data_IF_174124341110
#
_entry.id   IF_174124341110
#
_cell.length_a   1.000
_cell.length_b   1.000
_cell.length_c   1.000
_cell.angle_alpha   90.00
_cell.angle_beta   90.00
_cell.angle_gamma   90.00
#
_symmetry.space_group_name_H-M   'P 1'
#
loop_
_entity.id
_entity.type
_entity.pdbx_description
1 polymer ?
#
# COMPACT_ATOMS: atom_id res chain seq x y z
N UNK A 1 27.89 17.54 3.33
CA UNK A 1 27.16 17.01 3.25
C UNK A 1 27.26 15.93 1.84
N UNK A 2 27.05 14.82 2.00
CA UNK A 2 26.82 13.73 1.12
C UNK A 2 25.46 13.74 0.43
N UNK A 3 25.59 14.30 -0.91
CA UNK A 3 24.33 14.50 -1.78
C UNK A 3 23.90 13.30 -2.00
N UNK A 4 22.57 13.22 -1.67
CA UNK A 4 21.54 11.97 -2.11
C UNK A 4 21.86 11.41 -3.88
N UNK A 5 21.72 9.99 -3.76
CA UNK A 5 21.51 9.85 -5.30
C UNK A 5 20.26 8.64 -5.81
N UNK A 6 19.60 9.24 -6.70
CA UNK A 6 18.73 8.61 -7.10
C UNK A 6 19.66 7.75 -8.53
N UNK A 7 19.82 5.96 -8.65
CA UNK A 7 19.46 5.87 -9.94
C UNK A 7 18.74 5.21 -10.80
N UNK A 8 18.52 6.08 -11.63
CA UNK A 8 17.47 5.13 -13.10
C UNK A 8 18.04 4.31 -13.76
N UNK A 9 17.38 3.63 -13.82
CA UNK A 9 17.85 1.84 -14.70
C UNK A 9 16.30 1.69 -15.71
N UNK A 10 16.75 2.40 -16.80
CA UNK A 10 15.81 2.19 -18.02
C UNK A 10 14.99 0.97 -18.31
N UNK A 11 14.49 0.65 -18.93
CA UNK A 11 14.02 0.01 -20.13
C UNK A 11 14.69 -0.55 -21.41
N UNK A 12 15.64 -1.92 -21.86
CA UNK A 12 16.16 -1.81 -22.70
C UNK A 12 15.62 -1.17 -23.88
N UNK A 13 14.51 -0.92 -23.75
CA UNK A 13 13.54 -0.42 -25.17
C UNK A 13 12.91 1.06 -25.17
N UNK A 14 13.61 1.46 -23.90
CA UNK A 14 12.72 2.91 -23.48
C UNK A 14 13.35 3.68 -24.37
N UNK A 15 12.18 4.54 -24.87
CA UNK A 15 12.82 6.06 -25.85
C UNK A 15 12.74 7.28 -25.06
N UNK A 16 12.30 6.89 -23.75
CA UNK A 16 12.17 8.07 -22.91
C UNK A 16 13.05 8.49 -21.84
N UNK A 17 14.38 7.74 -22.18
CA UNK A 17 15.59 7.96 -20.95
C UNK A 17 15.81 9.24 -21.21
N UNK A 18 16.14 9.83 -21.63
CA UNK A 18 16.54 11.15 -21.51
C UNK A 18 15.49 12.20 -20.40
N UNK A 19 13.87 12.06 -21.22
CA UNK A 19 12.70 13.08 -20.99
C UNK A 19 13.04 12.42 -18.98
N UNK A 20 12.82 11.19 -18.57
CA UNK A 20 12.80 10.80 -17.66
C UNK A 20 13.98 11.33 -16.33
N UNK A 21 15.27 10.81 -17.03
CA UNK A 21 16.29 11.93 -16.49
C UNK A 21 16.32 12.99 -16.13
N UNK A 22 15.62 13.94 -16.99
CA UNK A 22 15.54 15.10 -17.08
C UNK A 22 14.42 15.63 -15.69
N UNK A 23 13.16 15.04 -16.08
CA UNK A 23 12.41 15.24 -15.19
C UNK A 23 12.25 14.51 -13.62
N UNK A 24 13.45 13.73 -13.43
CA UNK A 24 14.35 13.38 -12.06
C UNK A 24 14.77 14.50 -11.49
N UNK A 25 15.84 15.09 -12.25
CA UNK A 25 16.41 15.98 -12.06
C UNK A 25 15.78 17.59 -11.74
N UNK A 26 14.76 17.49 -12.39
CA UNK A 26 14.04 18.99 -12.46
C UNK A 26 12.85 18.81 -10.93
N UNK A 27 12.61 17.49 -10.53
CA UNK A 27 11.81 17.06 -9.10
C UNK A 27 12.86 16.79 -7.90
N UNK A 28 14.07 16.65 -8.20
CA UNK A 28 15.01 16.44 -7.01
C UNK A 28 16.21 17.48 -7.28
N UNK A 29 16.49 18.87 -7.41
CA UNK A 29 17.44 19.40 -7.69
C UNK A 29 19.30 19.24 -6.55
N UNK A 30 18.61 18.94 -5.81
CA UNK A 30 19.44 18.84 -4.40
C UNK A 30 20.13 17.33 -4.33
N UNK A 31 19.53 16.39 -5.48
CA UNK A 31 19.70 14.91 -5.51
C UNK A 31 21.25 14.87 -6.60
N UNK A 32 21.60 13.98 -7.02
CA UNK A 32 22.55 13.15 -7.74
C UNK A 32 21.55 12.30 -8.70
N UNK A 33 20.98 12.20 -9.50
CA UNK A 33 20.40 11.72 -10.56
C UNK A 33 21.29 10.96 -11.76
N UNK A 34 21.67 9.92 -11.95
CA UNK A 34 22.07 8.47 -12.33
C UNK A 34 21.76 7.43 -13.38
N UNK A 35 21.78 7.75 -14.50
CA UNK A 35 21.20 6.54 -15.46
C UNK A 35 22.26 5.71 -15.48
N UNK A 36 21.50 4.28 -15.32
CA UNK A 36 22.78 3.40 -16.34
C UNK A 36 21.93 2.33 -17.02
N UNK A 37 22.32 2.24 -18.11
CA UNK A 37 21.46 1.56 -19.20
C UNK A 37 21.91 0.18 -19.08
N UNK A 38 21.19 -0.20 -19.60
CA UNK A 38 21.22 -2.27 -19.53
C UNK A 38 21.45 -2.37 -21.02
N UNK A 39 21.95 -3.48 -21.09
CA UNK A 39 22.26 -3.96 -22.35
C UNK A 39 21.33 -5.43 -22.56
N UNK A 40 20.73 -5.10 -23.36
CA UNK A 40 19.90 -6.40 -23.69
C UNK A 40 20.32 -7.67 -24.07
N UNK A 41 21.35 -7.20 -24.73
CA UNK A 41 22.34 -8.38 -25.98
C UNK A 41 23.31 -9.22 -24.79
N UNK A 42 23.83 -8.59 -23.66
CA UNK A 42 24.41 -8.91 -22.78
C UNK A 42 24.40 -8.87 -21.30
N UNK A 43 23.75 -9.97 -20.77
CA UNK A 43 23.65 -10.31 -19.44
C UNK A 43 24.90 -9.82 -18.44
N UNK A 44 26.16 -10.30 -18.96
CA UNK A 44 27.13 -10.11 -17.63
C UNK A 44 27.70 -8.38 -17.80
N UNK A 45 27.60 -7.47 -19.01
CA UNK A 45 28.14 -6.56 -18.85
C UNK A 45 27.37 -6.02 -18.32
N UNK A 46 25.82 -5.98 -18.76
CA UNK A 46 25.11 -5.17 -17.87
C UNK A 46 24.71 -5.70 -16.35
N UNK A 47 25.03 -6.79 -15.60
CA UNK A 47 25.58 -6.85 -14.39
C UNK A 47 26.98 -6.05 -13.48
N UNK A 48 27.56 -6.33 -14.84
CA UNK A 48 29.35 -5.33 -14.68
C UNK A 48 29.14 -3.84 -14.61
N UNK A 49 27.93 -3.30 -15.22
CA UNK A 49 27.71 -2.15 -15.46
C UNK A 49 26.87 -1.86 -14.09
N UNK A 50 26.02 -2.46 -13.73
CA UNK A 50 25.40 -1.96 -12.34
C UNK A 50 25.94 -1.85 -11.43
N UNK A 51 26.86 -3.53 -11.06
CA UNK A 51 27.66 -3.05 -9.82
C UNK A 51 28.63 -2.30 -10.03
N UNK A 52 29.14 -2.03 -11.16
CA UNK A 52 30.33 -0.42 -11.34
C UNK A 52 29.38 0.75 -10.68
N UNK A 53 28.10 1.32 -11.14
CA UNK A 53 27.59 2.22 -10.57
C UNK A 53 27.06 2.25 -9.18
N UNK A 54 26.29 0.56 -8.86
CA UNK A 54 26.41 1.03 -7.74
C UNK A 54 27.44 1.20 -6.15
N UNK A 55 28.74 0.38 -6.63
CA UNK A 55 30.24 1.10 -5.99
C UNK A 55 30.71 2.35 -6.06
N UNK A 56 30.61 3.24 -7.57
CA UNK A 56 30.63 4.30 -7.39
C UNK A 56 29.83 5.40 -7.20
N UNK A 57 28.44 5.48 -7.34
CA UNK A 57 27.50 5.97 -6.91
C UNK A 57 27.01 5.90 -5.78
N UNK A 58 26.80 4.87 -5.03
CA UNK A 58 26.07 4.63 -3.82
C UNK A 58 24.94 4.73 -3.58
N UNK A 59 23.95 4.18 -4.53
CA UNK A 59 22.37 5.21 -4.51
C UNK A 59 21.96 5.20 -3.38
N UNK A 60 20.99 6.08 -2.70
CA UNK A 60 20.03 6.21 -1.34
C UNK A 60 18.57 4.96 -2.20
N UNK A 61 17.96 5.45 -3.73
CA UNK A 61 17.53 4.81 -4.77
C UNK A 61 17.15 4.41 -5.58
N UNK A 62 17.07 3.42 -6.36
CA UNK A 62 17.19 2.59 -7.71
C UNK A 62 15.63 2.68 -7.75
N UNK A 63 15.39 3.89 -9.27
CA UNK A 63 14.13 3.41 -9.52
C UNK A 63 13.86 2.88 -11.04
N UNK A 64 13.37 2.28 -11.92
CA UNK A 64 13.52 1.44 -12.82
C UNK A 64 11.78 1.39 -13.78
N UNK A 65 12.27 0.40 -15.06
CA UNK A 65 11.01 0.14 -15.41
C UNK A 65 11.24 -0.54 -16.59
N UNK A 66 10.47 -1.44 -16.70
CA UNK A 66 9.84 -2.53 -17.68
C UNK A 66 11.17 -3.65 -17.32
N UNK A 67 12.22 -4.06 -18.20
CA UNK A 67 13.08 -5.04 -17.94
C UNK A 67 14.17 -4.29 -17.07
N UNK A 68 14.10 -3.14 -16.78
CA UNK A 68 15.29 -2.46 -16.03
C UNK A 68 14.90 -3.42 -14.04
N UNK A 69 13.82 -3.74 -13.89
CA UNK A 69 13.38 -4.23 -12.92
C UNK A 69 13.86 -5.11 -12.27
N UNK A 70 14.39 -6.87 -13.63
CA UNK A 70 14.41 -7.64 -13.31
C UNK A 70 16.16 -7.35 -13.00
N UNK A 71 17.02 -6.56 -13.27
CA UNK A 71 18.25 -6.45 -12.87
C UNK A 71 18.26 -5.85 -11.35
N UNK A 72 17.97 -4.72 -11.10
CA UNK A 72 17.84 -4.20 -9.84
C UNK A 72 17.64 -5.34 -8.63
N UNK A 73 16.60 -6.14 -8.52
CA UNK A 73 16.27 -7.18 -7.80
C UNK A 73 16.77 -7.59 -6.71
N UNK A 74 18.38 -7.93 -7.42
CA UNK A 74 19.65 -8.61 -6.31
C UNK A 74 20.16 -7.43 -5.57
N UNK A 75 19.15 -6.21 -5.70
CA UNK A 75 20.26 -5.26 -4.75
C UNK A 75 19.29 -4.76 -3.64
N UNK A 76 19.42 -6.25 -2.78
CA UNK A 76 18.50 -5.87 -1.39
C UNK A 76 18.23 -5.13 -0.33
N UNK A 77 19.49 -4.56 -0.07
CA UNK A 77 19.84 -3.41 0.63
C UNK A 77 19.53 -2.16 0.89
N UNK A 78 19.06 -2.00 -0.89
CA UNK A 78 18.59 -0.04 -1.27
C UNK A 78 16.64 -0.42 -1.52
N UNK A 79 16.71 1.07 -1.68
CA UNK A 79 15.12 1.08 -1.96
C UNK A 79 14.94 1.33 -3.30
N UNK A 80 13.70 0.73 -3.81
CA UNK A 80 13.87 0.40 -5.29
C UNK A 80 12.55 0.42 -5.55
N UNK A 81 12.22 1.42 -6.37
CA UNK A 81 10.99 1.81 -7.56
C UNK A 81 10.87 1.28 -8.74
N UNK A 82 9.92 0.17 -9.16
CA UNK A 82 9.75 -0.79 -10.03
C UNK A 82 8.63 -0.17 -11.08
N UNK A 83 8.19 0.56 -11.71
CA UNK A 83 7.21 0.51 -12.53
C UNK A 83 7.25 0.05 -14.04
N UNK A 84 6.15 -0.78 -13.62
CA UNK A 84 5.86 -1.81 -15.26
C UNK A 84 6.86 -2.88 -15.09
N UNK A 85 7.32 -3.39 -13.80
CA UNK A 85 8.33 -3.85 -13.75
C UNK A 85 7.83 -5.42 -14.48
N UNK A 86 8.96 -5.61 -15.42
CA UNK A 86 9.56 -7.28 -15.95
C UNK A 86 10.20 -7.93 -15.10
N UNK A 87 9.74 -8.69 -14.66
CA UNK A 87 9.97 -9.95 -13.92
C UNK A 87 10.76 -10.93 -14.55
N UNK A 88 9.74 -11.41 -15.69
CA UNK A 88 10.53 -12.40 -16.57
C UNK A 88 10.53 -12.36 -18.20
N UNK A 89 11.83 -12.25 -17.73
CA UNK A 89 12.30 -11.91 -19.42
C UNK A 89 11.70 -12.21 -20.82
N UNK A 90 11.31 -13.76 -20.76
CA UNK A 90 10.32 -14.28 -21.50
C UNK A 90 9.65 -13.96 -21.83
N UNK A 91 8.21 -13.32 -21.62
CA UNK A 91 6.99 -12.44 -21.50
C UNK A 91 7.16 -11.67 -22.27
N UNK A 92 8.03 -10.85 -22.31
CA UNK A 92 8.56 -9.69 -23.46
C UNK A 92 8.59 -10.24 -25.40
N UNK A 93 9.08 -11.13 -25.28
CA UNK A 93 9.62 -11.24 -26.87
C UNK A 93 9.38 -12.84 -27.45
N UNK A 94 8.65 -12.59 -28.69
CA UNK A 94 8.25 -13.73 -29.29
C UNK A 94 9.08 -15.08 -29.71
N UNK A 95 10.30 -13.97 -29.62
CA UNK A 95 11.59 -14.69 -29.31
C UNK A 95 12.13 -14.68 -27.64
N UNK A 96 12.09 -15.89 -26.85
CA UNK A 96 12.79 -15.69 -25.40
C UNK A 96 13.77 -14.72 -25.20
N UNK A 97 14.34 -13.71 -24.35
CA UNK A 97 15.24 -13.18 -24.10
C UNK A 97 16.62 -13.81 -24.13
N UNK A 98 15.63 -14.71 -23.28
CA UNK A 98 17.05 -16.26 -23.08
C UNK A 98 17.75 -16.72 -24.03
N UNK A 99 16.97 -17.05 -25.13
CA UNK A 99 17.92 -17.28 -26.44
C UNK A 99 19.21 -16.42 -26.58
N UNK A 100 18.89 -15.01 -26.44
CA UNK A 100 19.84 -14.34 -26.90
C UNK A 100 21.05 -14.43 -26.04
N UNK A 101 20.64 -14.96 -24.59
CA UNK A 101 22.04 -14.76 -23.69
C UNK A 101 22.59 -16.03 -23.95
N UNK A 102 24.18 -15.71 -24.03
CA UNK A 102 25.21 -16.68 -23.95
C UNK A 102 25.17 -18.16 -22.54
N UNK A 103 24.48 -17.55 -21.62
CA UNK A 103 24.54 -18.31 -20.56
C UNK A 103 23.25 -18.00 -19.83
N UNK A 104 22.30 -19.29 -20.37
CA UNK A 104 20.57 -19.22 -20.34
C UNK A 104 20.76 -19.54 -18.72
N UNK A 105 21.50 -20.36 -18.32
CA UNK A 105 21.24 -21.28 -16.78
C UNK A 105 21.77 -20.12 -15.74
N UNK A 106 22.66 -19.22 -16.36
CA UNK A 106 22.84 -18.70 -15.19
C UNK A 106 21.75 -17.33 -14.81
N UNK A 107 21.14 -16.92 -16.39
CA UNK A 107 19.65 -16.09 -16.47
C UNK A 107 19.00 -16.58 -15.62
N UNK A 108 18.52 -17.95 -15.70
CA UNK A 108 17.60 -18.75 -14.78
C UNK A 108 17.61 -18.51 -13.74
N UNK A 109 18.94 -19.07 -12.87
CA UNK A 109 19.02 -18.91 -12.06
C UNK A 109 18.82 -17.56 -11.13
N UNK A 110 19.10 -16.29 -11.27
CA UNK A 110 19.44 -15.07 -11.31
C UNK A 110 17.73 -14.54 -11.40
N UNK A 111 16.94 -15.45 -12.02
CA UNK A 111 15.77 -14.93 -12.30
C UNK A 111 14.89 -15.33 -10.71
N UNK A 112 14.83 -16.75 -10.21
CA UNK A 112 14.72 -17.36 -9.22
C UNK A 112 15.41 -17.07 -8.31
N UNK A 113 16.21 -16.67 -7.85
CA UNK A 113 16.51 -15.61 -6.81
C UNK A 113 16.07 -14.35 -6.94
N UNK A 114 15.62 -13.49 -7.58
CA UNK A 114 15.33 -11.71 -7.93
C UNK A 114 13.74 -12.31 -6.79
N UNK A 115 13.12 -13.50 -6.90
CA UNK A 115 11.46 -13.90 -6.27
C UNK A 115 11.89 -13.77 -5.01
N UNK A 116 12.96 -14.20 -4.58
CA UNK A 116 12.88 -14.01 -3.13
C UNK A 116 13.55 -13.26 -2.57
N UNK A 117 14.27 -11.94 -3.59
CA UNK A 117 14.37 -11.14 -2.94
C UNK A 117 13.76 -9.44 -3.17
N UNK A 118 12.62 -9.74 -3.81
CA UNK A 118 11.48 -9.12 -4.10
C UNK A 118 10.70 -8.85 -2.77
N UNK A 119 10.37 -10.02 -1.79
CA UNK A 119 9.72 -10.90 -0.68
C UNK A 119 10.00 -10.13 0.12
N UNK A 120 11.54 -9.56 0.54
CA UNK A 120 12.07 -9.61 1.73
C UNK A 120 12.56 -8.25 2.17
N UNK A 121 12.51 -7.09 0.90
CA UNK A 121 12.91 -6.16 1.09
C UNK A 121 12.18 -4.69 0.54
N UNK A 122 12.38 -3.87 0.87
CA UNK A 122 12.37 -2.08 0.45
C UNK A 122 12.02 -1.90 -1.02
N UNK A 123 10.33 -2.41 -1.39
CA UNK A 123 10.69 -2.66 -2.77
C UNK A 123 9.12 -2.50 -3.04
N UNK A 124 8.47 -1.50 -3.78
CA UNK A 124 7.40 -0.92 -4.40
C UNK A 124 7.61 -1.21 -5.86
N UNK A 125 6.01 -1.37 -6.24
CA UNK A 125 5.86 -1.91 -7.61
C UNK A 125 4.52 -0.89 -7.87
N UNK A 126 5.00 -0.35 -9.46
CA UNK A 126 4.07 1.03 -9.76
C UNK A 126 3.26 0.40 -11.06
N UNK A 127 1.79 -0.09 -11.35
CA UNK A 127 1.18 -1.01 -12.58
C UNK A 127 0.15 0.32 -12.78
N UNK A 128 0.19 0.26 -14.04
CA UNK A 128 -1.41 0.71 -14.70
C UNK A 128 -2.21 -0.19 -14.84
N UNK A 129 -3.27 0.46 -15.03
CA UNK A 129 -4.77 -0.44 -15.46
C UNK A 129 -4.42 -1.48 -16.26
N UNK A 130 -3.83 -1.54 -17.19
CA UNK A 130 -4.05 -2.35 -18.68
C UNK A 130 -2.43 -3.05 -18.97
N UNK A 131 -2.14 -3.75 -17.60
CA UNK A 131 -0.89 -4.36 -17.62
C UNK A 131 -1.28 -5.98 -17.25
N UNK A 132 -1.37 -7.04 -18.88
CA UNK A 132 -1.52 -8.01 -18.66
C UNK A 132 -0.48 -8.98 -17.63
N UNK A 133 0.39 -8.10 -17.22
CA UNK A 133 1.55 -8.97 -16.60
C UNK A 133 1.56 -8.50 -14.97
N UNK A 134 0.13 -7.36 -14.89
CA UNK A 134 -0.02 -6.88 -13.66
C UNK A 134 -0.06 -7.66 -12.17
N UNK A 135 -1.15 -8.38 -12.52
CA UNK A 135 -1.69 -9.71 -11.44
C UNK A 135 0.07 -10.56 -10.88
N UNK A 136 0.87 -10.84 -12.11
CA UNK A 136 1.36 -12.14 -12.20
C UNK A 136 2.64 -11.44 -11.08
N UNK A 137 2.80 -9.99 -11.45
CA UNK A 137 3.63 -9.40 -10.35
C UNK A 137 3.11 -8.47 -9.08
N UNK A 138 1.83 -7.97 -9.24
CA UNK A 138 1.61 -7.79 -7.99
C UNK A 138 1.81 -9.08 -7.08
N UNK A 139 2.06 -9.84 -7.21
CA UNK A 139 1.90 -11.53 -6.03
C UNK A 139 3.54 -11.09 -5.29
N UNK A 140 3.84 -10.65 -6.28
CA UNK A 140 5.60 -10.70 -5.78
C UNK A 140 6.11 -9.45 -5.06
N UNK A 141 6.08 -8.43 -5.50
CA UNK A 141 5.86 -6.54 -4.70
C UNK A 141 5.23 -6.73 -3.39
N UNK A 142 6.25 -6.43 -2.05
CA UNK A 142 5.20 -6.03 -1.13
C UNK A 142 4.81 -4.68 -0.90
N UNK A 143 5.10 -4.07 -1.96
CA UNK A 143 4.09 -2.50 -1.72
C UNK A 143 4.05 -2.84 -2.86
N UNK A 144 2.87 -1.86 -3.53
CA UNK A 144 1.85 -2.13 -4.92
C UNK A 144 1.21 -1.17 -4.87
N UNK A 145 1.35 0.13 -5.79
CA UNK A 145 0.83 1.26 -6.22
C UNK A 145 0.03 0.86 -7.68
N UNK A 146 -1.23 1.00 -7.69
CA UNK A 146 -1.98 0.69 -8.76
C UNK A 146 -2.33 2.13 -9.34
N UNK A 147 -2.07 2.38 -10.62
CA UNK A 147 -2.36 3.94 -11.10
C UNK A 147 -3.70 3.74 -11.85
N UNK A 148 -4.94 4.38 -11.88
CA UNK A 148 -6.02 3.85 -12.81
C UNK A 148 -5.74 4.12 -14.23
N UNK A 149 -4.51 4.55 -14.62
CA UNK A 149 -4.43 5.17 -15.80
C UNK A 149 -3.49 4.46 -16.61
N UNK A 150 -2.93 3.89 -17.79
CA UNK A 150 -1.86 3.33 -18.62
C UNK A 150 -1.00 3.76 -18.12
N UNK A 151 0.37 3.28 -17.95
CA UNK A 151 1.20 3.78 -17.32
C UNK A 151 2.30 2.84 -18.30
N UNK A 152 3.20 3.71 -19.21
CA UNK A 152 3.87 2.89 -19.97
C UNK A 152 5.77 2.98 -19.74
N UNK A 153 5.97 4.07 -19.32
CA UNK A 153 6.91 4.82 -18.91
C UNK A 153 6.81 5.21 -16.34
N UNK A 154 8.42 5.89 -16.42
CA UNK A 154 8.36 6.48 -15.13
C UNK A 154 7.30 7.98 -15.17
N UNK A 155 7.53 8.48 -16.56
CA UNK A 155 6.73 9.57 -17.01
C UNK A 155 5.27 9.73 -16.72
N UNK A 156 4.59 8.50 -17.34
CA UNK A 156 3.36 8.24 -16.91
C UNK A 156 2.97 8.38 -15.47
N UNK A 157 4.00 8.06 -14.56
CA UNK A 157 4.03 7.54 -13.00
C UNK A 157 4.48 8.38 -12.06
N UNK A 158 5.05 9.57 -12.75
CA UNK A 158 6.11 10.55 -12.47
C UNK A 158 5.58 10.95 -10.61
N UNK A 159 4.57 11.36 -10.98
CA UNK A 159 4.37 12.13 -9.32
C UNK A 159 4.40 11.24 -8.49
N UNK A 160 3.77 10.02 -8.71
CA UNK A 160 3.74 8.15 -7.79
C UNK A 160 5.56 8.26 -7.48
N UNK A 161 6.13 8.57 -8.15
CA UNK A 161 7.86 8.26 -7.95
C UNK A 161 8.24 9.10 -7.10
N UNK A 162 7.28 10.30 -7.75
CA UNK A 162 8.41 11.27 -6.49
C UNK A 162 7.99 11.51 -5.41
N UNK A 163 6.97 11.14 -4.95
CA UNK A 163 5.95 10.83 -3.54
C UNK A 163 7.21 9.85 -2.51
N UNK A 164 6.87 8.87 -3.81
CA UNK A 164 7.65 7.56 -3.04
C UNK A 164 8.78 7.90 -2.48
N UNK A 165 10.06 8.37 -3.42
CA UNK A 165 11.42 8.96 -3.18
C UNK A 165 11.61 10.00 -2.05
N UNK A 166 10.07 10.70 -2.13
CA UNK A 166 10.47 11.59 -0.99
C UNK A 166 10.20 11.04 0.44
N UNK A 167 9.49 10.39 0.67
CA UNK A 167 8.75 9.04 1.30
C UNK A 167 9.76 8.40 2.13
N UNK A 168 10.79 7.63 1.16
CA UNK A 168 12.03 7.03 1.35
C UNK A 168 12.82 7.64 1.75
N UNK A 169 13.40 9.16 1.71
CA UNK A 169 14.21 9.97 2.22
C UNK A 169 13.69 10.52 3.81
N UNK A 170 12.74 10.73 3.90
CA UNK A 170 12.16 11.55 5.13
C UNK A 170 11.37 10.42 6.09
N UNK A 171 11.89 10.45 7.26
CA UNK A 171 11.45 9.51 8.41
C UNK A 171 9.58 9.95 8.21
N UNK A 172 9.28 11.00 8.33
CA UNK A 172 7.16 11.54 8.31
C UNK A 172 7.57 12.12 6.75
N UNK A 173 6.28 12.71 5.88
CA UNK A 173 6.03 13.14 5.25
C UNK A 173 4.28 13.74 5.11
N UNK A 174 4.24 14.20 4.36
CA UNK A 174 3.02 15.10 4.54
C UNK A 174 2.35 15.21 2.98
N UNK A 175 1.10 14.69 2.83
CA UNK A 175 0.66 14.42 1.39
C UNK A 175 0.00 15.94 0.92
N UNK A 176 -0.58 16.05 -0.36
CA UNK A 176 -1.22 17.37 -0.49
C UNK A 176 -2.46 17.67 0.32
N UNK A 177 -3.14 16.51 0.60
CA UNK A 177 -4.13 16.87 1.88
C UNK A 177 -3.90 16.38 3.11
N UNK A 178 -2.77 16.72 3.51
CA UNK A 178 -2.19 16.89 4.81
C UNK A 178 -2.34 16.02 5.61
N UNK A 179 -2.28 14.28 5.26
CA UNK A 179 -1.96 13.31 5.41
C UNK A 179 -0.64 12.98 5.75
N UNK A 180 -0.08 12.52 7.20
CA UNK A 180 0.97 12.32 7.73
C UNK A 180 1.77 11.44 7.77
N UNK A 181 2.45 10.90 6.64
CA UNK A 181 2.84 9.10 7.18
C UNK A 181 4.61 9.18 7.51
N UNK A 182 4.28 8.06 7.87
CA UNK A 182 6.30 7.47 8.45
C UNK A 182 6.14 5.90 7.99
N UNK A 183 7.15 5.49 7.96
CA UNK A 183 7.83 4.05 7.99
C UNK A 183 7.85 3.84 6.65
N UNK A 184 8.51 4.88 5.57
CA UNK A 184 8.37 4.50 4.26
C UNK A 184 6.74 4.38 3.21
N UNK A 185 5.75 5.43 3.90
CA UNK A 185 3.77 5.27 3.77
C UNK A 185 3.29 4.11 4.20
N UNK A 186 4.16 3.18 4.92
CA UNK A 186 3.38 2.45 5.54
C UNK A 186 2.35 2.54 6.76
N UNK A 187 2.53 3.57 7.74
CA UNK A 187 1.99 3.94 8.53
C UNK A 187 1.51 5.37 8.12
N UNK A 188 0.10 5.70 8.43
CA UNK A 188 -0.42 6.56 8.65
C UNK A 188 -0.46 7.82 9.97
N UNK A 189 0.17 8.37 10.51
CA UNK A 189 0.39 9.28 11.43
C UNK A 189 -1.16 10.09 12.40
N UNK A 190 -1.30 11.21 11.33
CA UNK A 190 -2.57 11.91 11.19
C UNK A 190 -3.10 12.62 10.14
N UNK A 191 -4.25 12.72 9.85
CA UNK A 191 -4.11 13.97 8.85
C UNK A 191 -4.13 15.45 9.75
N UNK A 192 -4.42 16.32 8.47
CA UNK A 192 -4.00 18.08 9.77
C UNK A 192 -5.64 18.16 8.74
N UNK A 193 -6.43 18.60 9.96
CA UNK A 193 -7.90 19.20 10.05
C UNK A 193 -8.00 20.14 9.06
N UNK A 194 -7.16 21.51 9.05
CA UNK A 194 -7.03 22.46 8.75
C UNK A 194 -6.59 22.23 6.53
N UNK A 195 -6.19 21.54 6.63
CA UNK A 195 -5.71 20.92 5.17
C UNK A 195 -6.40 19.82 4.35
N UNK A 196 -7.28 19.30 5.19
CA UNK A 196 -8.04 18.15 5.31
C UNK A 196 -9.38 18.41 4.82
N UNK A 197 -10.41 19.49 5.79
CA UNK A 197 -11.52 20.00 5.60
C UNK A 197 -12.33 20.08 4.47
N UNK A 198 -11.33 20.19 3.19
CA UNK A 198 -12.84 20.17 2.14
C UNK A 198 -12.51 18.97 1.45
N UNK A 199 -11.79 17.56 1.86
CA UNK A 199 -11.22 16.41 1.33
C UNK A 199 -13.21 15.76 1.95
N UNK A 200 -14.38 15.26 0.89
CA UNK A 200 -14.86 14.74 1.19
C UNK A 200 -14.78 13.05 0.84
N UNK A 201 -13.97 12.95 -0.02
CA UNK A 201 -13.50 11.24 -0.29
C UNK A 201 -12.12 11.02 -0.25
N UNK A 202 -11.69 10.24 0.41
CA UNK A 202 -10.03 9.98 0.37
C UNK A 202 -9.94 8.42 0.39
N UNK A 203 -8.60 8.25 -0.48
CA UNK A 203 -8.65 7.01 -0.22
C UNK A 203 -6.93 6.79 -0.57
N UNK A 204 -6.87 6.01 0.98
CA UNK A 204 -5.54 5.50 1.57
C UNK A 204 -4.52 4.76 0.59
N UNK A 205 -3.72 5.23 0.18
CA UNK A 205 -2.40 5.06 -0.54
C UNK A 205 -2.96 3.16 -0.60
N UNK A 206 -2.51 2.51 -1.05
CA UNK A 206 -1.76 0.94 -1.47
C UNK A 206 -0.33 0.72 -0.64
N UNK A 207 -0.54 -0.38 0.37
CA UNK A 207 0.94 0.22 1.07
C UNK A 207 1.08 0.34 2.47
N UNK A 208 -0.12 1.00 2.84
CA UNK A 208 -0.12 1.57 4.22
C UNK A 208 -0.52 0.05 4.71
N UNK A 209 -0.50 -0.17 5.76
CA UNK A 209 -0.11 -1.26 7.07
C UNK A 209 -0.99 -1.00 7.86
N UNK A 210 -0.99 0.26 9.06
CA UNK A 210 -1.63 0.86 9.63
C UNK A 210 -1.59 2.44 10.26
N UNK A 211 -2.78 2.65 10.26
CA UNK A 211 -3.28 3.67 10.75
C UNK A 211 -3.53 4.23 12.35
N UNK A 212 -2.66 5.01 12.33
CA UNK A 212 -2.29 5.54 13.96
C UNK A 212 -3.75 5.97 14.54
N UNK A 213 -3.67 5.77 15.98
CA UNK A 213 -4.66 6.37 17.06
C UNK A 213 -5.24 7.98 16.57
N UNK A 214 -6.18 7.66 16.19
CA UNK A 214 -6.85 9.41 15.93
C UNK A 214 -6.41 9.95 14.65
N UNK A 215 -5.39 9.20 13.75
CA UNK A 215 -5.52 10.01 12.61
C UNK A 215 -6.08 10.84 11.38
N UNK A 216 -7.62 10.32 11.59
CA UNK A 216 -8.46 10.87 11.03
C UNK A 216 -9.60 11.16 12.06
N UNK A 217 -9.31 11.90 13.41
CA UNK A 217 -10.01 12.13 14.28
C UNK A 217 -10.57 13.25 13.71
N UNK A 218 -11.88 13.19 13.50
CA UNK A 218 -13.04 14.61 13.48
C UNK A 218 -13.20 15.23 12.34
N UNK A 219 -12.50 14.64 11.15
CA UNK A 219 -12.39 15.09 9.65
C UNK A 219 -13.82 14.86 8.70
N UNK A 220 -14.12 15.67 8.21
CA UNK A 220 -15.37 16.18 7.57
C UNK A 220 -15.57 15.31 6.16
N UNK A 221 -14.99 13.59 6.03
CA UNK A 221 -14.90 12.68 5.36
C UNK A 221 -16.24 12.12 5.03
N UNK A 222 -16.68 11.75 3.58
CA UNK A 222 -17.91 11.79 3.36
C UNK A 222 -18.09 9.76 3.22
N UNK A 223 -16.36 9.40 2.31
CA UNK A 223 -16.32 8.53 2.49
C UNK A 223 -14.84 8.27 2.33
N UNK A 224 -14.39 7.02 2.73
CA UNK A 224 -12.65 6.62 2.58
C UNK A 224 -12.82 5.18 2.33
N UNK A 225 -12.04 5.30 1.31
CA UNK A 225 -11.68 3.74 0.57
C UNK A 225 -9.74 3.28 1.12
N UNK A 226 -10.37 1.99 2.04
CA UNK A 226 -9.03 1.31 2.99
C UNK A 226 -8.37 0.35 2.05
N UNK A 227 -7.63 0.21 1.65
CA UNK A 227 -7.05 -0.77 0.87
C UNK A 227 -6.63 -2.35 1.63
N UNK A 228 -6.70 -3.36 1.36
CA UNK A 228 -5.98 -4.73 1.42
C UNK A 228 -4.85 -4.90 2.47
N UNK A 229 -3.82 -4.10 1.99
CA UNK A 229 -2.57 -4.01 2.50
C UNK A 229 -2.83 -3.49 3.92
N UNK A 230 -3.68 -2.59 4.66
CA UNK A 230 -4.09 -2.49 6.29
C UNK A 230 -4.18 -3.10 7.11
N UNK A 231 -3.61 -3.73 7.89
CA UNK A 231 -3.88 -4.82 9.01
C UNK A 231 -3.92 -4.48 10.48
N UNK A 232 -3.89 -2.78 10.46
CA UNK A 232 -4.02 -2.24 11.84
C UNK A 232 -4.45 -0.92 11.98
N UNK A 233 -5.57 -0.83 12.64
CA UNK A 233 -6.38 0.46 12.66
C UNK A 233 -6.42 0.95 14.20
N UNK A 234 -6.06 1.76 14.55
CA UNK A 234 -5.58 2.53 15.92
C UNK A 234 -6.93 2.73 16.66
N UNK A 235 -6.65 3.19 17.52
CA UNK A 235 -8.12 3.94 18.76
C UNK A 235 -8.21 5.38 18.24
N UNK A 236 -9.73 5.30 18.13
CA UNK A 236 -10.37 7.08 17.66
C UNK A 236 -10.22 7.30 16.13
N UNK A 237 -9.81 5.97 15.47
CA UNK A 237 -9.23 6.30 13.92
C UNK A 237 -10.04 7.30 13.59
N UNK A 238 -11.28 7.17 12.99
CA UNK A 238 -12.14 8.07 12.49
C UNK A 238 -13.64 8.59 13.27
N UNK A 239 -13.06 8.62 14.77
CA UNK A 239 -14.22 8.75 15.71
C UNK A 239 -14.03 10.79 15.84
N UNK A 240 -15.65 11.04 15.37
CA UNK A 240 -16.33 12.02 15.20
C UNK A 240 -15.96 12.31 13.46
N UNK A 241 -16.24 11.54 13.03
CA UNK A 241 -16.46 11.64 11.50
C UNK A 241 -17.90 11.67 11.20
N UNK A 242 -18.43 12.99 11.31
CA UNK A 242 -19.75 13.40 11.18
C UNK A 242 -20.31 13.18 9.94
N UNK A 243 -19.62 13.09 8.65
CA UNK A 243 -20.25 13.28 7.31
C UNK A 243 -20.16 11.61 6.80
N UNK A 244 -19.51 10.73 7.35
CA UNK A 244 -18.96 9.51 6.87
C UNK A 244 -20.39 8.58 7.14
N UNK A 245 -20.62 8.18 5.57
CA UNK A 245 -21.86 7.22 5.84
C UNK A 245 -21.84 5.78 5.38
N UNK A 246 -20.77 5.49 4.93
CA UNK A 246 -20.27 3.92 4.66
C UNK A 246 -18.98 3.70 5.31
N UNK A 247 -18.66 2.67 5.72
CA UNK A 247 -17.31 2.15 5.85
C UNK A 247 -17.07 0.68 5.41
N UNK A 248 -15.94 0.16 4.14
CA UNK A 248 -15.97 -1.08 3.91
C UNK A 248 -14.69 -1.28 4.49
N UNK A 249 -14.31 -2.27 6.01
CA UNK A 249 -13.19 -2.74 6.13
C UNK A 249 -12.38 -3.65 5.69
N UNK A 250 -10.68 -3.10 6.10
CA UNK A 250 -10.13 -4.01 4.83
C UNK A 250 -9.94 -5.99 6.03
N UNK A 251 -9.65 -6.97 4.99
CA UNK A 251 -10.21 -8.03 5.05
C UNK A 251 -8.94 -8.58 6.29
N UNK A 252 -8.00 -8.31 6.41
CA UNK A 252 -6.99 -8.83 7.40
C UNK A 252 -7.17 -7.67 8.54
N UNK A 253 -7.85 -6.78 8.99
CA UNK A 253 -8.32 -6.41 10.50
C UNK A 253 -9.19 -7.43 10.93
N UNK A 254 -8.36 -7.73 12.48
CA UNK A 254 -8.66 -8.75 13.00
C UNK A 254 -9.76 -7.98 14.67
N UNK A 255 -8.85 -6.57 14.48
CA UNK A 255 -9.82 -6.44 15.78
C UNK A 255 -9.87 -4.61 15.67
N UNK A 256 -11.44 -3.95 15.57
CA UNK A 256 -12.18 -2.59 15.72
C UNK A 256 -11.34 -2.27 17.30
N UNK A 257 -10.31 -1.20 17.49
CA UNK A 257 -10.24 -0.60 18.47
C UNK A 257 -11.10 0.13 19.36
N UNK A 258 -10.62 0.76 20.33
CA UNK A 258 -11.43 1.27 21.08
C UNK A 258 -12.01 2.85 20.47
N UNK A 259 -13.60 3.35 20.74
CA UNK A 259 -14.15 4.26 19.96
C UNK A 259 -13.40 4.47 18.40
N UNK A 260 -13.11 3.70 17.67
CA UNK A 260 -12.61 3.62 15.85
C UNK A 260 -13.54 4.71 15.11
N UNK A 261 -14.61 4.58 15.38
CA UNK A 261 -16.11 5.11 14.64
C UNK A 261 -17.47 5.90 15.64
N UNK A 262 -16.64 6.08 17.24
CA UNK A 262 -17.65 6.59 17.48
C UNK A 262 -18.20 8.27 16.98
N UNK A 263 -19.74 8.26 17.72
CA UNK A 263 -19.46 9.39 17.18
C UNK A 263 -19.70 10.22 15.37
N UNK A 264 -19.10 8.93 14.63
CA UNK A 264 -19.79 8.85 13.09
C UNK A 264 -21.50 9.16 12.96
N UNK A 265 -21.99 9.87 13.52
CA UNK A 265 -23.57 10.30 13.37
C UNK A 265 -23.93 10.17 11.91
N UNK A 266 -23.45 9.97 11.38
CA UNK A 266 -24.01 9.88 9.17
C UNK A 266 -23.64 8.38 8.87
N UNK A 267 -23.11 7.66 10.06
CA UNK A 267 -22.73 6.22 9.49
C UNK A 267 -23.69 5.16 9.72
N UNK A 268 -24.41 4.80 8.57
CA UNK A 268 -25.04 3.57 8.83
C UNK A 268 -24.90 2.25 8.12
N UNK A 269 -23.87 2.50 7.44
CA UNK A 269 -23.84 0.69 6.95
C UNK A 269 -21.81 0.65 7.07
N UNK A 270 -21.74 -0.51 7.85
CA UNK A 270 -20.41 -0.70 8.15
C UNK A 270 -20.82 -2.82 7.37
N UNK A 271 -19.29 -2.71 6.76
CA UNK A 271 -19.12 -4.46 6.15
C UNK A 271 -17.69 -4.31 7.00
N UNK A 272 -18.12 -5.45 8.02
CA UNK A 272 -17.46 -6.22 8.74
C UNK A 272 -16.55 -7.24 8.21
N UNK A 273 -14.83 -7.80 8.36
CA UNK A 273 -14.25 -8.77 7.40
C UNK A 273 -14.33 -10.14 8.06
N UNK A 274 -14.52 -10.99 7.22
CA UNK A 274 -14.30 -12.17 7.98
C UNK A 274 -13.07 -12.91 8.81
N UNK A 275 -12.35 -11.66 8.73
CA UNK A 275 -11.14 -12.03 9.92
C UNK A 275 -11.19 -11.32 11.49
N UNK A 276 -12.43 -10.99 11.50
CA UNK A 276 -12.73 -9.74 12.77
C UNK A 276 -12.71 -10.68 13.94
N UNK A 277 -12.15 -10.42 14.59
CA UNK A 277 -12.21 -11.14 16.34
C UNK A 277 -12.45 -10.66 17.42
N UNK A 278 -12.46 -9.17 17.65
CA UNK A 278 -12.47 -8.85 18.60
C UNK A 278 -13.39 -6.90 17.73
N UNK A 279 -14.56 -6.24 18.96
CA UNK A 279 -14.42 -4.80 18.79
C UNK A 279 -14.45 -4.55 20.15
N UNK A 280 -13.85 -3.26 20.18
CA UNK A 280 -13.33 -2.67 21.16
C UNK A 280 -14.74 -1.84 22.07
N UNK A 281 -14.75 -1.39 23.16
CA UNK A 281 -15.76 -0.82 23.97
C UNK A 281 -15.78 1.09 23.00
N UNK A 282 -17.46 0.90 22.87
CA UNK A 282 -17.91 2.16 21.85
C UNK A 282 -17.54 2.23 20.95
N UNK A 283 -16.79 0.95 20.00
CA UNK A 283 -16.38 1.42 18.63
C UNK A 283 -17.29 2.19 17.65
N UNK A 284 -18.46 1.92 17.77
CA UNK A 284 -19.50 2.01 17.30
C UNK A 284 -20.68 2.97 17.41
N UNK A 285 -20.86 3.38 18.79
CA UNK A 285 -21.39 4.46 19.60
C UNK A 285 -21.65 5.81 18.84
N UNK A 286 -22.85 6.63 19.29
CA UNK A 286 -23.36 7.51 18.38
C UNK A 286 -23.17 7.44 16.57
N UNK A 287 -23.27 6.17 16.49
CA UNK A 287 -23.38 5.54 14.78
C UNK A 287 -25.12 6.47 14.73
N UNK A 288 -25.23 6.16 13.19
CA UNK A 288 -27.15 5.66 12.81
C UNK A 288 -26.91 4.70 12.23
N UNK A 289 -26.14 3.85 12.94
CA UNK A 289 -26.42 1.78 12.55
C UNK A 289 -27.38 1.43 13.17
N UNK A 290 -28.70 0.89 12.22
CA UNK A 290 -29.65 0.47 12.53
C UNK A 290 -29.75 -1.11 12.91
N UNK A 291 -28.83 -1.62 12.38
CA UNK A 291 -28.51 -3.21 11.92
C UNK A 291 -27.28 -3.49 11.55
N UNK A 292 -26.71 -4.52 11.81
CA UNK A 292 -25.41 -4.90 11.42
C UNK A 292 -25.17 -6.44 11.34
N UNK A 293 -24.46 -7.08 10.59
CA UNK A 293 -24.11 -8.22 9.76
C UNK A 293 -22.76 -8.69 10.98
N UNK A 294 -22.78 -9.60 12.12
CA UNK A 294 -21.56 -10.18 12.57
C UNK A 294 -20.91 -11.27 12.28
N UNK A 295 -19.44 -11.24 12.12
CA UNK A 295 -19.29 -12.45 11.16
C UNK A 295 -18.66 -13.58 12.37
N UNK A 296 -18.38 -14.58 11.44
CA UNK A 296 -18.69 -15.78 12.11
C UNK A 296 -17.47 -15.72 13.25
N UNK A 297 -16.56 -15.40 13.21
CA UNK A 297 -15.28 -15.20 13.26
C UNK A 297 -15.18 -14.35 14.76
N UNK A 298 -16.33 -13.31 15.38
CA UNK A 298 -15.73 -12.52 16.23
C UNK A 298 -15.88 -13.66 17.53
N UNK A 299 -15.08 -13.44 18.41
CA UNK A 299 -15.42 -13.83 19.52
C UNK A 299 -15.34 -12.78 20.47
N UNK A 300 -15.20 -11.90 20.35
CA UNK A 300 -15.06 -10.68 22.09
C UNK A 300 -15.53 -9.80 21.23
N UNK A 301 -16.60 -8.83 22.15
CA UNK A 301 -17.22 -7.44 21.99
C UNK A 301 -17.26 -6.61 22.81
N UNK A 302 -17.28 -5.80 23.33
CA UNK A 302 -16.91 -5.23 24.65
C UNK A 302 -18.12 -4.59 25.09
N UNK A 303 -18.08 -3.56 26.07
CA UNK A 303 -19.14 -2.64 26.43
C UNK A 303 -19.37 -1.64 25.64
N UNK A 304 -21.09 -1.44 25.35
CA UNK A 304 -21.22 -0.01 24.72
C UNK A 304 -20.83 -0.05 23.21
N UNK A 305 -20.75 -1.21 22.70
CA UNK A 305 -19.95 -1.37 21.10
C UNK A 305 -20.85 -0.41 20.14
N UNK A 306 -21.77 -0.56 20.36
CA UNK A 306 -23.15 -0.14 20.22
C UNK A 306 -24.35 1.13 20.55
N UNK A 307 -25.12 1.95 20.09
CA UNK A 307 -26.13 2.01 21.04
C UNK A 307 -27.32 1.41 21.08
N UNK A 308 -28.15 1.29 22.15
CA UNK A 308 -29.13 0.65 22.43
C UNK A 308 -30.47 1.01 20.93
N UNK A 309 -30.89 -0.51 20.83
CA UNK A 309 -31.85 -0.77 20.00
C UNK A 309 -31.06 -1.00 18.48
N UNK A 310 -29.76 -0.89 18.12
CA UNK A 310 -28.84 -1.82 17.03
C UNK A 310 -28.99 -3.37 16.79
N UNK A 311 -30.07 -3.39 15.84
CA UNK A 311 -30.27 -5.14 15.63
C UNK A 311 -29.06 -5.75 15.00
N UNK A 312 -28.66 -6.63 16.29
CA UNK A 312 -27.34 -7.40 15.55
C UNK A 312 -27.82 -9.06 14.47
N UNK A 313 -27.13 -8.87 12.91
CA UNK A 313 -27.43 -9.86 12.72
C UNK A 313 -26.93 -11.18 12.83
N UNK A 314 -26.61 -12.12 13.06
CA UNK A 314 -25.95 -13.29 13.82
C UNK A 314 -26.81 -14.74 13.56
N UNK A 315 -25.67 -15.19 13.50
CA UNK A 315 -26.12 -17.02 13.10
C UNK A 315 -25.96 -17.30 14.77
N UNK A 316 -27.21 -18.22 15.19
CA UNK A 316 -27.54 -18.77 16.59
C UNK A 316 -26.35 -19.74 17.13
N UNK A 317 -25.64 -20.04 16.41
CA UNK A 317 -23.85 -20.92 16.88
C UNK A 317 -23.23 -20.09 17.44
N UNK A 318 -23.31 -18.65 16.33
CA UNK A 318 -22.12 -17.70 16.77
C UNK A 318 -21.94 -16.94 17.75
N UNK A 319 -23.66 -16.87 18.34
CA UNK A 319 -24.71 -16.00 19.64
C UNK A 319 -23.97 -16.55 20.77
N UNK A 320 -23.70 -18.34 20.55
CA UNK A 320 -23.81 -18.83 21.90
C UNK A 320 -22.08 -18.31 21.95
N UNK A 321 -20.98 -18.55 20.99
CA UNK A 321 -19.50 -18.08 20.94
C UNK A 321 -19.46 -16.88 22.25
N UNK A 322 -19.99 -15.83 21.35
CA UNK A 322 -19.89 -14.58 22.07
C UNK A 322 -20.29 -14.43 23.07
N UNK A 323 -21.29 -14.74 24.10
CA UNK A 323 -22.04 -15.27 25.17
C UNK A 323 -21.16 -15.94 26.11
N UNK A 324 -20.47 -17.22 25.82
CA UNK A 324 -19.37 -17.62 26.70
C UNK A 324 -18.33 -16.51 27.45
N UNK A 325 -18.23 -15.62 26.52
CA UNK A 325 -17.26 -14.85 27.05
C UNK A 325 -17.88 -13.73 28.16
N UNK A 326 -17.65 -14.20 29.92
CA UNK A 326 -18.18 -13.15 30.72
C UNK A 326 -18.30 -11.52 30.62
N UNK A 327 -17.30 -11.35 29.44
CA UNK A 327 -17.08 -9.80 29.48
C UNK A 327 -17.94 -9.49 28.34
N UNK A 328 -19.18 -9.75 27.78
CA UNK A 328 -19.80 -9.36 26.81
C UNK A 328 -21.51 -9.05 27.35
N UNK A 329 -21.59 -8.11 28.79
CA UNK A 329 -22.36 -7.03 28.76
C UNK A 329 -23.17 -6.75 28.28
N UNK A 330 -24.57 -6.62 28.25
CA UNK A 330 -25.73 -6.01 27.62
C UNK A 330 -26.12 -5.66 26.32
N UNK A 331 -25.82 -6.98 25.39
CA UNK A 331 -26.37 -7.16 24.02
C UNK A 331 -27.99 -7.46 24.56
N UNK A 332 -28.88 -6.38 24.05
CA UNK A 332 -30.05 -7.29 24.10
C UNK A 332 -30.61 -7.66 22.84
N UNK A 333 -30.69 -9.17 22.50
CA UNK A 333 -30.46 -9.89 21.89
C UNK A 333 -33.05 -9.89 21.54
N UNK A 334 -33.16 -9.08 20.71
CA UNK A 334 -34.94 -9.45 20.25
C UNK A 334 -34.65 -11.20 19.74
N UNK A 335 -35.45 -12.34 20.39
CA UNK A 335 -35.17 -13.50 19.89
C UNK A 335 -36.95 -13.47 19.15
N UNK A 336 -36.78 -13.25 17.96
CA UNK A 336 -37.71 -13.19 16.74
C UNK A 336 -37.52 -14.65 16.82
N UNK A 337 -38.39 -15.61 17.55
CA UNK A 337 -38.90 -16.89 17.14
C UNK A 337 -40.00 -16.85 16.33
#
# INVERSE_FOLDING_TARGET
MNRKTIMYVPDCKSQYKQDVTKALKEAFTEWKVVCIEIDINSYDDTEKNLGKGMRLYKPDVIISEGLGAFFIHRYAGINRICVNADLHPSYRCEESLLEKYTNKEKVQLSFERNYDFVKNTHCWGIFGKDTEKREFCMVHYPNIINVPRKVSSILDALDECIMLIKNISESEWTDEYGVTYAEYGRVIVKADYALFRDVEDYTIPYGVRTIMNGAFYGMDLKSVTIPDSVTYMGHHVFSGCKLLEEIVLPPKVEKIELRSFMNCISLKEVKLPSSLRTIETEAFKGTAISSIEIPASLTRMEYDVFDDGVKLIISESELKNLLDDSRTYHLKFEEDF
#
